data_IF_554221713632
#
_entry.id   IF_554221713632
#
_cell.length_a   1.000
_cell.length_b   1.000
_cell.length_c   1.000
_cell.angle_alpha   90.00
_cell.angle_beta   90.00
_cell.angle_gamma   90.00
#
_symmetry.space_group_name_H-M   'P 1'
#
loop_
_entity.id
_entity.type
_entity.pdbx_description
1 polymer ?
#
# COMPACT_ATOMS: atom_id res chain seq x y z
N UNK A 1 -8.33 17.29 -9.84
CA UNK A 1 -7.12 16.94 -8.69
C UNK A 1 -7.82 15.54 -8.97
N UNK A 2 -9.04 14.70 -8.25
CA UNK A 2 -9.84 13.78 -8.08
C UNK A 2 -9.19 12.52 -9.11
N UNK A 3 -8.95 12.88 -10.39
CA UNK A 3 -8.52 11.52 -11.48
C UNK A 3 -7.20 11.22 -10.76
N UNK A 4 -6.39 12.11 -10.87
CA UNK A 4 -5.05 11.79 -10.56
C UNK A 4 -4.63 11.28 -9.47
N UNK A 5 -5.29 11.22 -8.62
CA UNK A 5 -5.62 11.16 -6.99
C UNK A 5 -6.16 9.31 -7.16
N UNK A 6 -7.11 8.92 -7.78
CA UNK A 6 -7.75 7.59 -8.27
C UNK A 6 -6.45 7.22 -8.56
N UNK A 7 -6.17 7.38 -9.52
CA UNK A 7 -5.10 7.00 -10.61
C UNK A 7 -3.93 6.27 -10.17
N UNK A 8 -3.25 7.29 -9.33
CA UNK A 8 -2.35 7.44 -7.91
C UNK A 8 -2.15 6.46 -6.89
N UNK A 9 -3.37 6.15 -6.57
CA UNK A 9 -3.84 5.01 -5.74
C UNK A 9 -4.29 3.75 -6.04
N UNK A 10 -4.78 3.99 -7.61
CA UNK A 10 -5.10 2.56 -8.23
C UNK A 10 -3.16 1.80 -8.53
N UNK A 11 -2.42 2.79 -9.40
CA UNK A 11 -1.18 2.59 -9.70
C UNK A 11 -0.27 2.11 -8.05
N UNK A 12 -0.51 2.74 -7.52
CA UNK A 12 0.10 1.93 -5.80
C UNK A 12 -0.72 0.96 -5.38
N UNK A 13 -1.77 0.43 -5.26
CA UNK A 13 -2.34 -0.99 -5.04
C UNK A 13 -1.59 -2.18 -5.94
N UNK A 14 -1.65 -1.67 -7.95
CA UNK A 14 -1.30 -2.23 -8.30
C UNK A 14 0.25 -3.14 -8.27
N UNK A 15 1.12 -1.71 -8.19
CA UNK A 15 2.83 -1.98 -7.70
C UNK A 15 2.82 -2.54 -6.58
N UNK A 16 2.19 -2.84 -5.11
CA UNK A 16 2.45 -3.35 -4.71
C UNK A 16 1.65 -4.70 -4.20
N UNK A 17 0.56 -4.91 -5.37
CA UNK A 17 -0.38 -6.73 -5.48
C UNK A 17 0.94 -7.20 -6.42
N UNK A 18 1.68 -6.92 -7.34
CA UNK A 18 2.91 -7.21 -8.32
C UNK A 18 4.13 -8.06 -7.91
N UNK A 19 4.35 -6.67 -6.61
CA UNK A 19 5.47 -7.06 -5.38
C UNK A 19 4.93 -8.29 -4.84
N UNK A 20 3.23 -8.11 -4.20
CA UNK A 20 3.35 -9.04 -3.18
C UNK A 20 3.32 -10.46 -4.00
N UNK A 21 2.55 -10.87 -4.94
CA UNK A 21 2.81 -11.67 -5.64
C UNK A 21 3.66 -12.40 -6.02
N UNK A 22 5.15 -11.27 -6.13
CA UNK A 22 6.81 -11.83 -6.22
C UNK A 22 7.26 -12.33 -4.92
N UNK A 23 6.72 -11.70 -4.03
CA UNK A 23 7.29 -11.92 -2.63
C UNK A 23 6.80 -13.36 -2.21
N UNK A 24 5.09 -13.98 -2.97
CA UNK A 24 4.72 -14.97 -2.52
C UNK A 24 5.28 -16.03 -3.49
N UNK A 25 5.52 -15.84 -4.43
CA UNK A 25 6.10 -16.77 -5.47
C UNK A 25 7.22 -16.83 -5.93
N UNK A 26 8.67 -16.09 -5.47
CA UNK A 26 9.73 -15.97 -5.09
C UNK A 26 10.14 -17.50 -5.31
N UNK A 27 11.00 -18.31 -5.98
CA UNK A 27 12.12 -19.39 -5.83
C UNK A 27 13.33 -19.26 -4.83
N UNK A 28 13.31 -19.75 -3.60
CA UNK A 28 14.25 -19.39 -2.92
C UNK A 28 15.32 -20.97 -2.69
N UNK A 29 16.55 -20.59 -3.05
CA UNK A 29 17.72 -21.40 -3.15
C UNK A 29 17.62 -21.96 -1.68
N UNK A 30 18.14 -23.21 -1.29
CA UNK A 30 18.27 -24.29 -0.27
C UNK A 30 19.42 -23.49 0.15
N UNK A 31 19.99 -23.10 0.06
CA UNK A 31 21.60 -22.88 0.66
C UNK A 31 21.71 -21.30 1.40
N UNK A 32 20.46 -20.35 0.61
CA UNK A 32 20.22 -18.86 1.26
C UNK A 32 19.08 -19.24 2.38
N UNK A 33 18.19 -20.44 2.96
CA UNK A 33 16.83 -20.45 3.46
C UNK A 33 17.29 -20.31 4.66
N UNK A 34 16.59 -18.84 4.97
CA UNK A 34 16.26 -18.86 6.61
C UNK A 34 15.01 -18.40 6.60
N UNK A 35 14.57 -19.47 7.66
CA UNK A 35 12.65 -19.90 7.66
C UNK A 35 12.21 -18.73 8.89
N UNK A 36 13.02 -17.46 9.16
CA UNK A 36 12.52 -16.55 10.03
C UNK A 36 12.41 -15.39 8.62
N UNK A 37 13.23 -14.85 8.42
CA UNK A 37 13.02 -13.83 7.11
C UNK A 37 12.26 -14.41 6.03
N UNK A 38 12.55 -16.06 5.47
CA UNK A 38 11.15 -16.21 4.63
C UNK A 38 9.52 -15.98 5.08
N UNK A 39 9.62 -16.68 6.41
CA UNK A 39 8.15 -16.73 6.98
C UNK A 39 7.81 -15.11 6.68
N UNK A 40 8.82 -13.98 6.94
CA UNK A 40 8.19 -12.61 7.14
C UNK A 40 7.98 -11.94 5.85
N UNK A 41 8.59 -12.67 4.71
CA UNK A 41 8.35 -11.83 3.49
C UNK A 41 7.11 -12.06 2.80
N UNK A 42 6.62 -14.28 2.92
CA UNK A 42 5.52 -14.38 2.99
C UNK A 42 4.61 -13.74 3.22
N UNK A 43 4.62 -13.41 4.57
CA UNK A 43 3.10 -13.11 5.21
C UNK A 43 3.48 -11.59 4.54
N UNK A 44 4.34 -10.65 4.32
CA UNK A 44 4.67 -9.36 3.83
C UNK A 44 3.54 -9.48 2.61
N UNK A 45 3.81 -10.79 1.49
CA UNK A 45 3.46 -10.17 0.24
C UNK A 45 1.62 -11.13 0.46
N UNK A 46 1.13 -11.80 1.16
CA UNK A 46 -0.29 -11.45 1.57
C UNK A 46 -0.98 -10.43 2.41
N UNK A 47 -0.11 -9.56 3.33
CA UNK A 47 -0.75 -8.12 3.87
C UNK A 47 -0.80 -7.46 2.39
N UNK A 48 0.01 -7.29 1.89
CA UNK A 48 0.05 -6.23 0.26
C UNK A 48 -1.03 -6.54 -0.73
N UNK A 49 -1.26 -7.95 -0.52
CA UNK A 49 -2.20 -8.66 -1.21
C UNK A 49 -3.42 -8.11 -1.15
N UNK A 50 -3.52 -8.81 0.35
CA UNK A 50 -4.82 -7.88 1.04
C UNK A 50 -5.33 -6.78 1.33
N UNK A 51 -4.06 -5.81 0.79
CA UNK A 51 -4.80 -4.28 0.48
C UNK A 51 -4.41 -4.12 -0.66
N UNK A 52 -4.06 -4.80 -1.53
CA UNK A 52 -4.53 -4.44 -3.23
C UNK A 52 -5.43 -4.78 -3.52
N UNK A 53 -6.12 -5.77 -2.70
CA UNK A 53 -7.43 -6.63 -3.40
C UNK A 53 -8.61 -5.28 -2.87
N UNK A 54 -8.13 -4.42 -1.86
CA UNK A 54 -8.87 -2.98 -2.20
C UNK A 54 -9.49 -2.03 -3.37
N UNK A 55 -8.93 -2.52 -4.53
CA UNK A 55 -8.44 -1.67 -5.49
C UNK A 55 -10.08 -2.28 -6.44
N UNK A 56 -10.44 -3.39 -6.06
CA UNK A 56 -11.84 -3.93 -6.69
C UNK A 56 -13.10 -3.01 -6.19
N UNK A 57 -12.88 -2.46 -4.91
CA UNK A 57 -13.60 -1.95 -3.95
C UNK A 57 -13.73 -0.44 -4.89
N UNK A 58 -12.41 0.38 -5.04
CA UNK A 58 -11.91 1.22 -5.35
C UNK A 58 -12.16 1.51 -6.78
N UNK A 59 -12.48 0.69 -7.59
CA UNK A 59 -12.92 0.48 -9.33
C UNK A 59 -14.36 0.81 -9.21
N UNK A 60 -15.07 0.67 -8.51
CA UNK A 60 -16.40 0.55 -8.08
C UNK A 60 -16.99 1.79 -7.42
N UNK A 61 -16.50 2.66 -6.64
CA UNK A 61 -17.07 3.27 -5.49
C UNK A 61 -16.25 4.37 -5.55
N UNK A 62 -15.07 5.05 -6.64
CA UNK A 62 -14.38 6.23 -6.77
C UNK A 62 -14.66 7.28 -6.42
N UNK A 63 -16.07 7.44 -6.54
CA UNK A 63 -17.12 8.70 -6.27
C UNK A 63 -17.17 9.18 -5.67
N UNK A 64 -17.32 8.57 -4.31
CA UNK A 64 -17.77 8.86 -2.85
C UNK A 64 -16.19 9.08 -2.26
N UNK A 65 -16.19 10.11 -1.40
CA UNK A 65 -15.68 10.81 -0.61
C UNK A 65 -15.38 9.20 0.77
N UNK A 66 -16.27 8.82 1.22
CA UNK A 66 -16.38 7.74 1.86
C UNK A 66 -15.03 6.50 1.95
N UNK A 67 -15.33 6.04 0.58
CA UNK A 67 -14.64 5.05 -0.48
C UNK A 67 -13.03 5.57 -0.37
N UNK A 68 -12.70 7.08 -0.65
CA UNK A 68 -11.72 7.69 -0.65
C UNK A 68 -10.78 7.31 0.67
N UNK A 69 -11.75 7.98 1.53
CA UNK A 69 -10.94 7.65 3.17
C UNK A 69 -10.95 6.43 3.56
N UNK A 70 -11.77 5.43 3.39
CA UNK A 70 -11.67 4.40 3.35
C UNK A 70 -10.16 3.74 3.14
N UNK A 71 -9.70 3.73 1.66
CA UNK A 71 -8.12 2.68 1.22
C UNK A 71 -7.22 4.01 1.50
N UNK A 72 -7.75 5.52 1.49
CA UNK A 72 -6.24 5.80 1.75
C UNK A 72 -5.70 5.49 3.31
N UNK A 73 -6.98 5.65 4.28
CA UNK A 73 -6.52 4.63 5.86
C UNK A 73 -6.51 3.43 6.07
N UNK A 74 -6.46 2.37 4.89
CA UNK A 74 -5.66 1.39 4.74
C UNK A 74 -4.58 1.53 4.43
N UNK A 75 -4.05 2.13 3.05
CA UNK A 75 -2.57 2.45 2.90
C UNK A 75 -1.79 2.67 3.91
N UNK A 76 -2.35 3.84 4.82
CA UNK A 76 -1.82 4.39 5.50
C UNK A 76 -1.26 3.03 6.29
N UNK A 77 -2.74 2.69 6.97
CA UNK A 77 -2.31 1.46 7.80
C UNK A 77 -1.26 0.30 7.33
N UNK A 78 -1.46 -0.03 6.26
CA UNK A 78 -0.38 -1.09 5.84
C UNK A 78 1.06 -0.30 5.75
N UNK A 79 1.32 0.85 5.01
CA UNK A 79 2.54 1.17 4.75
C UNK A 79 3.13 1.59 6.35
N UNK A 80 2.54 2.13 7.59
CA UNK A 80 2.84 2.34 8.89
C UNK A 80 3.45 0.93 9.57
N UNK A 81 2.45 -0.25 9.30
CA UNK A 81 3.10 -1.73 10.12
C UNK A 81 4.46 -2.18 8.65
N UNK A 82 4.28 -1.52 7.89
CA UNK A 82 5.19 -1.75 7.15
C UNK A 82 6.74 -1.37 7.66
N UNK A 83 6.72 0.22 8.31
CA UNK A 83 7.59 0.48 8.34
C UNK A 83 8.46 0.11 9.87
N UNK A 84 7.38 -0.71 10.80
CA UNK A 84 7.77 -1.00 12.13
C UNK A 84 8.35 -2.51 11.67
N UNK A 85 7.70 -3.48 10.55
CA UNK A 85 8.78 -4.55 9.74
C UNK A 85 9.42 -4.70 9.38
N UNK A 86 10.19 -3.04 8.83
CA UNK A 86 11.36 -3.39 8.16
C UNK A 86 12.40 -2.85 9.19
N UNK A 87 11.88 -1.99 10.42
CA UNK A 87 12.55 -1.48 11.55
C UNK A 87 13.11 -3.00 12.16
N UNK A 88 12.35 -3.94 12.56
CA UNK A 88 12.55 -5.40 12.72
C UNK A 88 13.45 -6.29 11.95
N UNK A 89 13.73 -5.52 11.11
CA UNK A 89 14.67 -6.79 10.05
C UNK A 89 15.69 -5.77 9.71
N UNK A 90 16.00 -4.66 9.93
CA UNK A 90 16.72 -3.83 9.55
C UNK A 90 17.51 -3.46 8.37
N UNK A 91 15.95 -3.44 7.56
CA UNK A 91 15.66 -2.93 6.12
C UNK A 91 15.41 -2.14 5.73
N UNK A 92 16.62 -0.87 6.31
CA UNK A 92 16.91 0.70 6.29
C UNK A 92 16.03 1.22 4.73
N UNK A 93 16.36 0.65 3.58
CA UNK A 93 15.53 1.25 2.55
C UNK A 93 13.82 1.12 2.12
N UNK A 94 13.50 -0.10 2.85
CA UNK A 94 12.30 -0.22 2.95
C UNK A 94 11.68 1.01 4.14
N UNK A 95 12.24 0.58 5.14
CA UNK A 95 11.46 2.03 6.53
C UNK A 95 11.47 3.42 5.59
N UNK A 96 12.32 3.82 4.88
CA UNK A 96 12.43 4.99 4.18
C UNK A 96 11.12 5.13 3.12
N UNK A 97 11.14 4.09 2.45
CA UNK A 97 10.11 3.84 0.95
C UNK A 97 8.65 3.63 1.41
N UNK A 98 8.50 3.14 2.69
CA UNK A 98 7.43 2.73 3.48
C UNK A 98 7.30 4.11 4.41
N UNK A 99 7.77 4.46 4.86
CA UNK A 99 7.71 5.99 5.77
C UNK A 99 7.10 7.15 4.84
N UNK A 100 7.52 7.52 3.57
CA UNK A 100 7.29 8.44 2.69
C UNK A 100 5.74 8.07 2.29
N UNK A 101 5.79 6.61 1.74
CA UNK A 101 4.02 6.44 1.08
C UNK A 101 3.01 6.74 2.08
N UNK A 102 3.97 6.14 3.68
CA UNK A 102 2.61 6.91 4.61
C UNK A 102 3.06 8.42 4.77
N UNK A 103 3.90 9.35 5.23
CA UNK A 103 3.71 10.54 5.42
C UNK A 103 2.54 11.38 4.01
N UNK A 104 2.77 10.42 2.93
CA UNK A 104 2.21 10.98 2.26
C UNK A 104 0.18 10.43 2.07
N UNK A 105 0.06 9.54 2.03
CA UNK A 105 -1.51 9.00 2.40
C UNK A 105 -1.91 9.59 3.50
N UNK A 106 -1.17 9.62 4.30
CA UNK A 106 -1.97 10.76 5.53
C UNK A 106 -1.89 11.96 5.10
N UNK A 107 -1.20 12.88 4.68
CA UNK A 107 -1.58 13.94 3.89
C UNK A 107 -2.44 14.33 3.63
N UNK A 108 -2.62 13.24 2.25
CA UNK A 108 -3.65 13.02 1.34
C UNK A 108 -5.15 12.82 2.42
N UNK A 109 -5.39 12.02 2.75
CA UNK A 109 -6.37 11.77 4.16
C UNK A 109 -6.51 12.97 4.82
N UNK A 110 -5.91 13.66 5.41
CA UNK A 110 -6.34 15.00 6.06
C UNK A 110 -6.77 15.74 5.03
N UNK A 111 -6.16 16.33 3.81
CA UNK A 111 -6.84 17.19 3.04
C UNK A 111 -8.08 16.72 1.74
N UNK A 112 -8.60 15.12 1.96
CA UNK A 112 -9.21 14.53 1.00
C UNK A 112 -10.16 15.19 0.72
N UNK A 113 -11.34 16.16 0.95
CA UNK A 113 -12.21 17.28 1.15
C UNK A 113 -11.34 18.30 0.13
N UNK A 114 -10.85 18.92 0.26
CA UNK A 114 -9.98 19.31 -0.45
C UNK A 114 -9.65 19.11 -2.07
N UNK A 115 -9.22 17.70 -2.52
CA UNK A 115 -9.07 16.76 -3.19
C UNK A 115 -10.56 16.57 -4.15
N UNK A 116 -11.61 16.81 -3.55
CA UNK A 116 -12.69 15.97 -4.23
C UNK A 116 -13.54 17.32 -4.91
N UNK A 117 -13.64 18.33 -4.33
CA UNK A 117 -14.37 19.85 -4.85
C UNK A 117 -13.50 20.06 -6.10
N UNK A 118 -13.40 19.27 -7.46
CA UNK A 118 -13.84 19.61 -8.74
C UNK A 118 -15.02 19.10 -9.48
N UNK A 119 -15.84 19.86 -9.84
CA UNK A 119 -16.92 19.76 -10.25
C UNK A 119 -18.54 20.53 -9.80
N UNK A 120 -18.39 21.81 -9.41
CA UNK A 120 -19.12 23.12 -9.36
C UNK A 120 -19.05 23.43 -10.74
N UNK A 121 -19.37 23.16 -12.21
CA UNK A 121 -19.88 23.84 -13.34
C UNK A 121 -20.97 23.47 -13.53
#
# INVERSE_FOLDING_TARGET
MRKALFTVLGLNLVLEGLTSARLVFLPFRLEEFDASTHGGLVLYGFAALSAAASIVWFLKYSDNESSLALGLGLLSTFHICMVIACLMISMIPGVVGHGLLFAAFVFLFVNRSKCLRVAEE
#
